data_IF_124651934175
#
_entry.id   IF_124651934175
#
_cell.length_a   1.000
_cell.length_b   1.000
_cell.length_c   1.000
_cell.angle_alpha   90.00
_cell.angle_beta   90.00
_cell.angle_gamma   90.00
#
_symmetry.space_group_name_H-M   'P 1'
#
loop_
_entity.id
_entity.type
_entity.pdbx_description
1 polymer ?
#
# COMPACT_ATOMS: atom_id res chain seq x y z
N UNK A 1 94.49 -16.07 -8.35
CA UNK A 1 94.25 -16.79 -7.53
C UNK A 1 93.57 -15.85 -6.40
N UNK A 2 91.90 -16.00 -6.37
CA UNK A 2 90.96 -16.65 -5.07
C UNK A 2 90.39 -14.79 -4.73
N UNK A 3 89.43 -14.80 -4.97
CA UNK A 3 88.75 -13.91 -4.32
C UNK A 3 87.83 -14.17 -3.22
N UNK A 4 87.57 -13.29 -1.90
CA UNK A 4 86.67 -13.64 -0.99
C UNK A 4 85.57 -12.87 -0.78
N UNK A 5 84.82 -13.41 -0.36
CA UNK A 5 83.23 -12.91 -0.09
C UNK A 5 82.36 -12.20 0.88
N UNK A 6 81.42 -11.46 0.32
CA UNK A 6 80.19 -11.00 1.30
C UNK A 6 80.08 -9.50 1.29
N UNK A 7 78.94 -8.60 1.02
CA UNK A 7 77.41 -8.87 1.31
C UNK A 7 76.93 -7.91 0.75
N UNK A 8 75.92 -7.51 0.07
CA UNK A 8 75.05 -8.36 0.16
C UNK A 8 73.60 -7.97 1.09
N UNK A 9 73.15 -6.70 0.71
CA UNK A 9 72.08 -5.49 1.28
C UNK A 9 71.10 -5.48 -0.33
N UNK A 10 70.61 -6.23 -1.02
CA UNK A 10 69.53 -5.65 -1.57
C UNK A 10 67.83 -5.77 -0.88
N UNK A 11 67.97 -4.17 -0.46
CA UNK A 11 66.66 -4.02 -0.15
C UNK A 11 65.39 -3.87 -0.87
N UNK A 12 64.37 -5.40 -0.83
CA UNK A 12 63.28 -5.65 -1.43
C UNK A 12 62.44 -4.80 -1.32
N UNK A 13 62.08 -3.76 -2.40
CA UNK A 13 60.79 -3.15 -2.75
C UNK A 13 59.58 -4.21 -2.45
N UNK A 14 58.69 -4.66 -1.41
CA UNK A 14 57.71 -4.83 -1.77
C UNK A 14 57.00 -4.63 -2.02
N UNK A 15 56.07 -4.33 -3.10
CA UNK A 15 54.67 -3.56 -3.46
C UNK A 15 53.42 -4.31 -3.20
N UNK A 16 52.86 -3.30 -2.00
CA UNK A 16 51.51 -3.85 -1.40
C UNK A 16 50.64 -4.31 -2.88
N UNK A 17 50.48 -5.48 -2.88
CA UNK A 17 49.34 -6.29 -3.96
C UNK A 17 48.16 -5.49 -3.25
N UNK A 18 47.80 -4.35 -4.37
CA UNK A 18 46.50 -3.90 -3.95
C UNK A 18 44.96 -5.30 -3.79
N UNK A 19 44.10 -5.11 -2.96
CA UNK A 19 42.98 -6.03 -2.61
C UNK A 19 42.39 -5.74 -4.06
N UNK A 20 42.18 -7.20 -4.77
CA UNK A 20 40.83 -7.17 -5.70
C UNK A 20 39.72 -6.54 -5.27
N UNK A 21 38.94 -5.42 -5.99
CA UNK A 21 37.86 -4.46 -5.81
C UNK A 21 37.05 -5.53 -5.77
N UNK A 22 35.58 -5.25 -4.95
CA UNK A 22 34.68 -6.65 -4.69
C UNK A 22 33.85 -6.40 -5.82
N UNK A 23 33.32 -8.01 -6.25
CA UNK A 23 32.39 -7.63 -7.18
C UNK A 23 31.57 -7.25 -8.10
N UNK A 24 31.55 -6.52 -9.13
CA UNK A 24 30.30 -5.79 -9.16
C UNK A 24 29.30 -5.86 -8.91
N UNK A 25 28.77 -7.57 -9.31
CA UNK A 25 27.36 -7.48 -8.53
C UNK A 25 26.88 -7.63 -7.07
N UNK A 26 27.89 -8.01 -6.36
CA UNK A 26 27.81 -8.11 -5.06
C UNK A 26 27.30 -6.93 -4.72
N UNK A 27 28.36 -5.75 -5.31
CA UNK A 27 27.73 -4.05 -4.77
C UNK A 27 26.58 -3.77 -5.35
N UNK A 28 26.12 -4.14 -6.17
CA UNK A 28 24.23 -4.01 -7.15
C UNK A 28 23.56 -4.67 -6.19
N UNK A 29 24.06 -6.27 -5.31
CA UNK A 29 22.69 -6.78 -4.67
C UNK A 29 22.49 -5.57 -3.60
N UNK A 30 23.77 -5.52 -3.04
CA UNK A 30 24.24 -4.69 -1.28
C UNK A 30 23.28 -3.60 -1.76
N UNK A 31 23.19 -2.95 -2.28
CA UNK A 31 22.46 -1.76 -3.03
C UNK A 31 21.09 -1.62 -2.99
N UNK A 32 20.24 -2.63 -3.64
CA UNK A 32 19.21 -2.82 -4.16
C UNK A 32 19.08 -3.51 -2.59
N UNK A 33 19.58 -4.12 -1.66
CA UNK A 33 18.73 -4.64 -0.60
C UNK A 33 18.82 -3.79 0.54
N UNK A 34 19.63 -1.90 0.33
CA UNK A 34 20.03 -1.25 1.25
C UNK A 34 18.77 -0.24 0.78
N UNK A 35 18.33 -0.26 -0.62
CA UNK A 35 17.28 0.66 -1.28
C UNK A 35 16.02 0.21 -0.40
N UNK A 36 15.66 -1.35 -0.58
CA UNK A 36 14.66 -1.95 -0.21
C UNK A 36 14.64 -2.12 1.32
N UNK A 37 15.85 -1.74 2.28
CA UNK A 37 15.27 -1.70 3.89
C UNK A 37 15.19 -0.23 4.34
N UNK A 38 15.29 0.48 3.28
CA UNK A 38 15.18 2.48 3.14
C UNK A 38 13.66 1.97 3.25
N UNK A 39 12.89 1.46 1.99
CA UNK A 39 11.55 1.99 1.77
C UNK A 39 10.54 1.22 2.40
N UNK A 40 11.33 0.10 3.07
CA UNK A 40 9.91 -0.43 4.12
C UNK A 40 9.96 -0.24 5.48
N UNK A 41 11.06 0.52 6.06
CA UNK A 41 11.29 1.42 6.99
C UNK A 41 10.21 2.75 6.72
N UNK A 42 10.46 3.27 5.66
CA UNK A 42 9.63 4.44 5.39
C UNK A 42 8.46 4.19 5.43
N UNK A 43 7.18 3.36 5.00
CA UNK A 43 6.42 2.39 4.98
C UNK A 43 5.62 2.75 6.31
N UNK A 44 6.60 1.95 7.27
CA UNK A 44 6.15 1.98 8.79
C UNK A 44 6.25 3.02 9.38
N UNK A 45 7.00 4.10 9.26
CA UNK A 45 7.48 5.33 9.96
C UNK A 45 6.35 6.34 9.47
N UNK A 46 6.08 6.60 7.92
CA UNK A 46 4.95 7.41 7.59
C UNK A 46 3.74 6.82 8.06
N UNK A 47 3.45 5.57 7.95
CA UNK A 47 1.84 5.25 8.33
C UNK A 47 1.72 5.31 9.81
N UNK A 48 2.86 5.63 10.69
CA UNK A 48 2.61 5.61 12.49
C UNK A 48 2.80 7.28 12.54
N UNK A 49 3.47 7.79 11.55
CA UNK A 49 4.11 9.19 12.29
C UNK A 49 3.19 10.29 11.17
N UNK A 50 2.37 9.89 9.88
CA UNK A 50 2.75 10.64 9.23
C UNK A 50 3.81 11.40 8.50
N UNK A 51 4.16 12.35 6.86
CA UNK A 51 4.84 12.38 6.39
C UNK A 51 5.81 13.45 7.61
N UNK A 52 4.78 14.83 7.79
CA UNK A 52 5.83 15.90 8.58
C UNK A 52 6.67 15.74 9.58
N UNK A 53 6.00 14.58 10.21
CA UNK A 53 6.70 14.17 11.91
C UNK A 53 8.01 13.79 11.49
N UNK A 54 8.11 12.85 10.38
CA UNK A 54 9.41 11.68 9.99
C UNK A 54 10.33 12.27 9.68
N UNK A 55 11.20 11.72 9.84
CA UNK A 55 12.70 12.69 9.89
C UNK A 55 13.79 11.49 8.66
N UNK A 56 14.68 11.69 7.90
CA UNK A 56 15.76 10.83 7.30
C UNK A 56 16.24 10.45 7.85
N UNK A 57 17.05 10.58 8.92
CA UNK A 57 17.43 10.10 9.98
C UNK A 57 16.49 8.92 10.55
N UNK A 58 15.34 9.59 11.45
CA UNK A 58 14.59 8.14 11.91
C UNK A 58 14.33 6.41 10.79
N UNK A 59 14.28 7.19 9.51
CA UNK A 59 14.43 6.28 8.77
C UNK A 59 15.45 5.51 8.14
N UNK A 60 16.69 5.95 8.22
CA UNK A 60 17.82 5.06 8.24
C UNK A 60 18.42 4.50 9.25
N UNK A 61 17.86 5.01 10.42
CA UNK A 61 18.19 4.71 11.59
C UNK A 61 17.57 2.88 11.97
N UNK A 62 16.12 2.91 11.49
CA UNK A 62 15.18 1.92 11.80
C UNK A 62 15.18 1.01 9.99
N UNK A 63 16.60 1.56 9.44
CA UNK A 63 17.01 0.56 8.17
C UNK A 63 18.23 -0.11 8.57
N UNK A 64 18.79 0.59 9.77
CA UNK A 64 19.68 -0.10 10.47
C UNK A 64 21.02 0.40 9.17
N UNK A 65 21.06 1.98 8.27
CA UNK A 65 21.55 2.03 7.61
C UNK A 65 22.36 3.93 7.80
N UNK A 66 23.37 4.40 7.59
CA UNK A 66 23.54 5.68 7.14
C UNK A 66 22.65 6.89 7.21
N UNK A 67 22.22 7.84 7.34
CA UNK A 67 21.62 9.26 6.86
C UNK A 67 22.04 9.31 5.24
N UNK A 68 22.91 9.53 5.42
CA UNK A 68 23.64 9.74 3.94
C UNK A 68 23.00 8.69 2.76
N UNK A 69 23.30 7.58 3.02
CA UNK A 69 22.00 6.27 2.02
C UNK A 69 20.87 7.12 1.31
N UNK A 70 20.23 7.56 2.59
CA UNK A 70 18.60 8.44 2.05
C UNK A 70 18.57 9.35 1.22
N UNK A 71 19.77 10.09 1.06
CA UNK A 71 20.16 11.16 0.52
C UNK A 71 20.80 10.50 -1.19
N UNK A 72 21.38 9.40 -1.10
CA UNK A 72 22.13 8.89 -1.96
C UNK A 72 21.35 8.27 -3.08
N UNK A 73 20.14 7.54 -2.41
CA UNK A 73 19.16 6.69 -2.95
C UNK A 73 18.00 7.36 -3.69
N UNK A 74 17.28 8.11 -2.73
CA UNK A 74 16.55 8.89 -3.27
C UNK A 74 16.39 10.64 -3.36
N UNK A 75 17.52 11.36 -3.25
CA UNK A 75 17.86 12.09 -2.93
C UNK A 75 17.30 13.46 -1.77
N UNK A 76 15.79 13.50 -1.93
CA UNK A 76 14.68 14.11 -1.12
C UNK A 76 13.82 12.91 -0.04
N UNK A 77 13.38 13.20 0.77
CA UNK A 77 12.20 12.83 1.73
C UNK A 77 11.05 12.53 0.85
N UNK A 78 11.20 13.96 0.02
CA UNK A 78 9.72 14.16 -0.85
C UNK A 78 9.55 12.26 -1.90
N UNK A 79 10.73 12.54 -2.42
CA UNK A 79 11.54 11.24 -3.05
C UNK A 79 11.06 9.96 -2.94
N UNK A 80 11.48 10.10 -1.73
CA UNK A 80 11.37 8.98 -0.60
C UNK A 80 9.92 8.09 -0.78
N UNK A 81 9.21 8.79 -0.38
CA UNK A 81 7.81 9.02 0.16
C UNK A 81 7.16 8.69 -0.91
N UNK A 82 7.18 9.30 -2.16
CA UNK A 82 6.59 8.70 -3.33
C UNK A 82 6.98 7.49 -3.69
N UNK A 83 8.24 7.06 -3.60
CA UNK A 83 8.59 5.22 -4.21
C UNK A 83 8.48 4.62 -3.33
N UNK A 84 7.60 4.68 -1.70
CA UNK A 84 7.78 4.12 -0.31
C UNK A 84 6.23 3.68 -0.93
N UNK A 85 5.51 5.00 -1.30
CA UNK A 85 4.19 4.69 -1.86
C UNK A 85 3.67 3.41 -2.98
N UNK A 86 4.61 4.27 -3.73
CA UNK A 86 4.94 3.58 -5.31
C UNK A 86 4.83 1.92 -5.26
N UNK A 87 5.84 1.59 -4.11
CA UNK A 87 6.28 0.35 -3.80
C UNK A 87 4.86 -0.40 -3.17
N UNK A 88 3.83 0.19 -2.27
CA UNK A 88 2.97 -0.13 -1.49
C UNK A 88 1.57 -0.26 -2.48
N UNK A 89 1.41 0.39 -3.68
CA UNK A 89 0.47 0.55 -4.10
C UNK A 89 0.39 -0.48 -5.20
N UNK A 90 1.67 -0.79 -6.22
CA UNK A 90 2.57 -1.83 -6.58
C UNK A 90 2.32 -2.91 -6.18
N UNK A 91 2.48 -3.21 -4.79
CA UNK A 91 2.23 -4.57 -4.05
C UNK A 91 0.53 -5.13 -3.94
N UNK A 92 -0.25 -3.97 -3.55
CA UNK A 92 -1.89 -4.02 -3.37
C UNK A 92 -2.14 -4.04 -4.74
N UNK A 93 -1.92 -3.87 -6.13
CA UNK A 93 -2.47 -3.77 -7.65
C UNK A 93 -2.07 -4.84 -8.12
N UNK A 94 -0.77 -5.54 -7.20
CA UNK A 94 -0.75 -7.16 -7.98
C UNK A 94 -2.21 -7.59 -7.67
N UNK A 95 -2.12 -7.46 -6.26
CA UNK A 95 -3.07 -8.89 -5.47
C UNK A 95 -4.47 -8.24 -6.51
N UNK A 96 -5.58 -7.04 -6.67
CA UNK A 96 -5.98 -6.79 -7.49
C UNK A 96 -6.50 -7.24 -8.14
N UNK A 97 -5.26 -7.58 -9.18
CA UNK A 97 -4.97 -7.69 -10.51
C UNK A 97 -5.23 -9.05 -10.94
N UNK A 98 -4.28 -9.81 -9.95
CA UNK A 98 -4.35 -11.32 -9.61
C UNK A 98 -6.24 -11.85 -9.64
N UNK A 99 -6.76 -11.20 -8.65
CA UNK A 99 -8.31 -11.30 -8.65
C UNK A 99 -9.28 -11.18 -9.66
N UNK A 100 -8.64 -10.39 -10.62
CA UNK A 100 -9.31 -9.50 -11.74
C UNK A 100 -10.40 -10.61 -12.39
N UNK A 101 -9.44 -11.74 -12.59
CA UNK A 101 -10.72 -12.56 -13.67
C UNK A 101 -11.69 -13.32 -12.64
N UNK A 102 -12.02 -13.31 -11.70
CA UNK A 102 -13.08 -14.11 -10.76
C UNK A 102 -14.08 -12.93 -10.92
N UNK A 103 -13.98 -11.60 -11.27
CA UNK A 103 -15.09 -10.80 -11.75
C UNK A 103 -15.35 -10.67 -12.75
N UNK A 104 -15.11 -11.51 -14.01
CA UNK A 104 -15.59 -11.81 -15.11
C UNK A 104 -16.75 -12.78 -15.54
N UNK A 105 -17.76 -11.81 -16.18
CA UNK A 105 -19.42 -12.43 -16.34
C UNK A 105 -20.18 -12.51 -15.12
N UNK A 106 -19.05 -12.04 -14.04
CA UNK A 106 -20.46 -11.69 -12.72
C UNK A 106 -21.29 -10.71 -13.27
N UNK A 107 -22.52 -11.11 -12.72
CA UNK A 107 -23.87 -9.64 -12.67
C UNK A 107 -22.84 -8.36 -11.85
N UNK A 108 -23.52 -6.91 -11.99
CA UNK A 108 -22.94 -5.78 -11.72
C UNK A 108 -22.98 -5.30 -10.21
N UNK A 109 -23.98 -6.32 -9.53
CA UNK A 109 -24.53 -6.12 -8.21
C UNK A 109 -23.32 -7.62 -7.55
N UNK A 110 -23.25 -8.71 -7.80
CA UNK A 110 -22.31 -9.97 -7.07
C UNK A 110 -20.96 -9.46 -7.76
N UNK A 111 -20.47 -8.72 -8.90
CA UNK A 111 -19.28 -7.81 -8.99
C UNK A 111 -18.95 -6.61 -8.17
N UNK A 112 -19.79 -5.92 -7.60
CA UNK A 112 -19.70 -5.26 -6.19
C UNK A 112 -19.11 -5.94 -5.32
N UNK A 113 -19.98 -7.02 -4.90
CA UNK A 113 -20.45 -7.39 -3.96
C UNK A 113 -18.52 -8.08 -3.21
N UNK A 114 -17.76 -8.40 -4.41
CA UNK A 114 -16.90 -9.17 -4.54
C UNK A 114 -15.57 -8.14 -4.47
N UNK A 115 -16.03 -7.42 -4.91
CA UNK A 115 -15.20 -5.88 -5.16
C UNK A 115 -14.95 -5.23 -3.58
N UNK A 116 -16.10 -5.30 -2.51
CA UNK A 116 -15.86 -5.25 -1.76
C UNK A 116 -15.02 -5.61 -0.45
N UNK A 117 -15.44 -7.37 -0.70
CA UNK A 117 -14.87 -8.39 0.06
C UNK A 117 -13.48 -8.21 -0.40
N UNK A 118 -12.63 -8.21 -1.60
CA UNK A 118 -10.99 -8.02 -1.56
C UNK A 118 -10.89 -6.63 -1.17
N UNK A 119 -11.70 -5.64 -1.09
CA UNK A 119 -11.31 -4.71 -0.88
C UNK A 119 -10.67 -4.26 1.23
N UNK A 120 -11.67 -4.96 1.43
CA UNK A 120 -11.73 -5.35 3.16
C UNK A 120 -11.06 -6.66 3.60
N UNK A 121 -10.17 -7.30 2.73
CA UNK A 121 -9.56 -8.47 2.69
C UNK A 121 -7.93 -7.61 2.32
N UNK A 122 -7.87 -6.94 1.49
CA UNK A 122 -6.89 -6.22 1.25
C UNK A 122 -6.28 -5.00 2.13
N UNK A 123 -7.02 -4.42 2.91
CA UNK A 123 -6.64 -3.60 3.74
C UNK A 123 -6.64 -4.20 5.13
N UNK A 124 -7.34 -5.50 5.14
CA UNK A 124 -6.44 -6.13 6.61
C UNK A 124 -5.35 -6.76 6.45
N UNK A 125 -5.10 -6.74 5.35
CA UNK A 125 -3.17 -7.47 4.54
C UNK A 125 -2.78 -6.49 5.03
N UNK A 126 -2.99 -4.88 4.93
CA UNK A 126 -1.97 -3.92 5.04
C UNK A 126 -2.81 -2.91 5.53
N UNK A 127 -2.91 -2.56 6.58
CA UNK A 127 -3.53 -1.46 7.38
C UNK A 127 -2.29 0.13 7.46
N UNK A 128 -1.31 -0.49 7.25
CA UNK A 128 -0.38 0.98 6.98
C UNK A 128 -1.12 1.67 5.75
N UNK A 129 -1.42 1.06 4.53
CA UNK A 129 -2.20 1.61 3.29
C UNK A 129 -3.03 2.50 4.00
N UNK A 130 -4.33 1.69 4.49
CA UNK A 130 -5.13 2.91 5.10
C UNK A 130 -5.04 4.24 6.49
N UNK A 131 -3.62 3.76 6.85
CA UNK A 131 -3.71 4.74 8.14
C UNK A 131 -2.73 6.17 7.00
N UNK A 132 -2.18 5.98 5.89
CA UNK A 132 -1.40 6.91 4.97
C UNK A 132 -2.15 7.34 4.43
N UNK A 133 -2.89 7.08 4.07
CA UNK A 133 -4.27 7.32 2.72
C UNK A 133 -5.17 8.65 3.73
N UNK A 134 -5.43 8.10 5.03
CA UNK A 134 -6.21 8.82 6.02
C UNK A 134 -5.45 9.89 6.10
N UNK A 135 -4.07 9.09 6.89
CA UNK A 135 -3.46 10.66 7.77
C UNK A 135 -3.04 12.08 5.81
N UNK A 136 -2.57 11.38 5.07
CA UNK A 136 -2.40 12.87 3.33
C UNK A 136 -3.64 12.88 3.45
N UNK A 137 -4.70 12.14 3.69
CA UNK A 137 -6.14 12.78 3.02
C UNK A 137 -7.09 14.26 3.67
N UNK A 138 -6.42 14.36 5.05
CA UNK A 138 -7.34 15.55 6.24
C UNK A 138 -6.45 16.77 5.86
N UNK A 139 -5.61 17.05 4.47
CA UNK A 139 -5.58 18.31 4.26
C UNK A 139 -4.85 18.27 2.29
N UNK A 140 -5.21 19.82 2.19
CA UNK A 140 -4.63 19.14 0.66
C UNK A 140 -3.32 19.78 0.68
N UNK A 141 -2.46 18.87 0.12
CA UNK A 141 -1.20 18.75 -0.11
C UNK A 141 -0.68 18.47 -1.59
N UNK A 142 0.20 18.36 -2.41
CA UNK A 142 0.71 17.85 -3.65
C UNK A 142 1.02 16.62 -3.39
N UNK A 143 1.16 15.95 -2.02
CA UNK A 143 1.53 14.44 -1.92
C UNK A 143 0.18 13.81 -2.08
N UNK A 144 -0.80 14.49 -2.04
CA UNK A 144 -2.48 13.99 -1.73
C UNK A 144 -2.75 13.70 -3.45
N UNK A 145 -2.46 15.15 -3.95
CA UNK A 145 -2.68 15.39 -5.36
C UNK A 145 -2.11 13.82 -6.30
N UNK A 146 -0.41 14.22 -5.54
CA UNK A 146 -0.05 12.77 -6.35
C UNK A 146 -0.34 11.37 -6.36
N UNK A 147 -1.05 11.20 -5.58
CA UNK A 147 -1.69 10.08 -4.59
C UNK A 147 -2.59 9.30 -4.95
N UNK A 148 -3.28 10.19 -5.21
CA UNK A 148 -5.15 10.81 -6.07
C UNK A 148 -4.79 10.33 -7.44
N UNK A 149 -3.94 11.18 -8.16
CA UNK A 149 -3.60 10.79 -9.49
C UNK A 149 -3.43 9.76 -9.91
N UNK A 150 -2.26 9.06 -9.47
CA UNK A 150 -1.39 7.79 -9.43
C UNK A 150 -2.38 6.79 -9.47
N UNK A 151 -2.49 7.01 -8.24
CA UNK A 151 -3.55 5.51 -7.78
C UNK A 151 -4.82 5.24 -6.99
N UNK A 152 -5.29 6.43 -6.60
CA UNK A 152 -6.50 6.29 -5.97
C UNK A 152 -7.55 6.43 -7.14
N UNK A 153 -7.27 7.87 -8.07
CA UNK A 153 -8.15 7.85 -8.94
C UNK A 153 -8.52 6.49 -10.04
N UNK A 154 -7.57 5.48 -10.67
CA UNK A 154 -7.57 5.10 -11.05
C UNK A 154 -8.30 3.32 -10.29
N UNK A 155 -7.97 3.52 -8.71
CA UNK A 155 -9.08 2.28 -7.92
C UNK A 155 -10.59 2.69 -7.77
N UNK A 156 -10.76 3.86 -7.36
CA UNK A 156 -11.89 4.04 -7.07
C UNK A 156 -12.75 4.29 -8.75
N UNK A 157 -12.17 4.16 -10.13
CA UNK A 157 -12.80 4.15 -11.01
C UNK A 157 -13.51 2.54 -11.06
N UNK A 158 -13.08 1.91 -11.13
CA UNK A 158 -13.38 0.47 -10.78
C UNK A 158 -14.72 0.03 -9.79
N UNK A 159 -14.77 0.70 -8.88
CA UNK A 159 -16.13 0.64 -8.12
C UNK A 159 -17.08 1.74 -8.44
N UNK A 160 -16.85 2.83 -9.22
CA UNK A 160 -17.36 4.02 -10.12
C UNK A 160 -18.18 3.04 -11.48
N UNK A 161 -17.87 2.06 -12.07
CA UNK A 161 -17.72 1.60 -13.14
C UNK A 161 -18.54 0.37 -12.92
N UNK A 162 -18.36 -0.37 -11.92
CA UNK A 162 -19.33 -1.16 -11.20
C UNK A 162 -20.74 -0.72 -10.72
N UNK A 163 -20.64 0.34 -9.88
CA UNK A 163 -22.08 0.84 -9.48
C UNK A 163 -23.13 1.46 -10.36
N UNK A 164 -22.15 1.98 -11.58
CA UNK A 164 -22.81 2.73 -12.92
C UNK A 164 -23.25 1.35 -13.89
N UNK A 165 -23.01 0.19 -14.12
CA UNK A 165 -23.83 -0.92 -14.44
C UNK A 165 -24.55 -1.43 -13.60
N UNK A 166 -24.68 -1.64 -11.94
CA UNK A 166 -25.67 -1.95 -11.24
C UNK A 166 -26.56 -1.00 -11.57
N UNK A 167 -26.70 0.85 -11.24
CA UNK A 167 -27.61 1.77 -11.65
C UNK A 167 -28.54 1.60 -12.80
N UNK A 168 -27.31 1.35 -14.18
CA UNK A 168 -28.06 1.27 -15.71
C UNK A 168 -28.97 0.15 -15.56
N UNK A 169 -28.52 -0.99 -15.21
CA UNK A 169 -29.43 -2.11 -15.17
C UNK A 169 -30.30 -2.67 -13.93
N UNK A 170 -30.69 -0.83 -13.24
CA UNK A 170 -32.06 -0.74 -12.84
C UNK A 170 -31.86 -1.64 -11.06
N UNK A 171 -30.74 -2.55 -11.27
CA UNK A 171 -30.72 -3.07 -9.88
C UNK A 171 -30.06 -2.00 -8.29
N UNK A 172 -29.64 -1.10 -8.92
CA UNK A 172 -29.88 -0.43 -7.53
C UNK A 172 -30.05 1.38 -8.01
N UNK A 173 -31.15 1.84 -7.49
CA UNK A 173 -31.16 3.76 -7.75
C UNK A 173 -30.19 4.68 -7.96
N UNK A 174 -30.58 5.14 -8.98
CA UNK A 174 -29.94 6.21 -9.57
C UNK A 174 -29.22 7.32 -7.99
N UNK A 175 -28.05 7.38 -8.06
CA UNK A 175 -27.53 8.47 -6.46
C UNK A 175 -26.37 8.96 -7.27
N UNK A 176 -25.87 9.98 -6.82
CA UNK A 176 -24.66 10.50 -7.12
C UNK A 176 -24.08 9.71 -6.73
N UNK A 177 -22.72 9.70 -8.14
CA UNK A 177 -21.71 8.16 -7.75
C UNK A 177 -21.05 7.96 -6.51
N UNK A 178 -20.38 9.72 -6.43
CA UNK A 178 -19.35 9.58 -5.26
C UNK A 178 -19.95 9.63 -3.78
N UNK A 179 -21.35 9.54 -3.25
CA UNK A 179 -21.78 9.46 -2.40
C UNK A 179 -21.82 7.99 -1.92
N UNK A 180 -21.97 7.16 -3.31
CA UNK A 180 -22.38 5.58 -2.99
C UNK A 180 -20.95 4.77 -2.90
N UNK A 181 -19.98 5.51 -3.65
CA UNK A 181 -18.85 4.68 -3.57
C UNK A 181 -17.78 5.34 -2.48
N UNK A 182 -17.98 6.37 -1.50
CA UNK A 182 -17.74 6.97 -0.58
C UNK A 182 -18.42 6.32 0.59
N UNK A 183 -19.52 6.04 0.74
CA UNK A 183 -19.76 4.88 1.54
C UNK A 183 -19.39 3.67 1.79
N UNK A 184 -19.09 2.93 0.65
CA UNK A 184 -18.98 1.63 0.61
C UNK A 184 -17.13 1.42 0.73
N UNK A 185 -15.96 2.62 0.31
CA UNK A 185 -15.27 2.56 0.58
C UNK A 185 -14.50 3.19 2.46
N UNK A 186 -15.44 3.80 1.84
CA UNK A 186 -15.29 4.61 3.88
C UNK A 186 -15.67 3.40 4.47
N UNK A 187 -16.48 2.37 4.61
CA UNK A 187 -17.23 1.22 5.96
C UNK A 187 -15.89 0.30 5.51
N UNK A 188 -15.62 0.17 4.33
CA UNK A 188 -14.40 -0.86 4.05
C UNK A 188 -13.30 -0.81 4.98
N UNK A 189 -12.67 0.63 5.15
CA UNK A 189 -11.38 1.24 5.12
C UNK A 189 -11.29 1.63 6.61
N UNK A 190 -12.05 2.42 6.86
CA UNK A 190 -11.67 3.32 7.74
C UNK A 190 -11.37 2.80 9.14
N UNK A 191 -12.03 1.41 9.65
CA UNK A 191 -11.96 0.44 11.01
C UNK A 191 -10.83 -0.10 10.72
N UNK A 192 -9.83 -0.02 9.69
CA UNK A 192 -8.42 -0.88 9.59
C UNK A 192 -7.46 0.17 9.91
N UNK A 193 -7.70 1.43 9.96
CA UNK A 193 -6.92 3.05 10.06
C UNK A 193 -6.89 3.27 11.35
N UNK A 194 -8.45 2.93 12.19
CA UNK A 194 -8.87 2.93 13.68
C UNK A 194 -8.70 1.74 14.46
N UNK A 195 -7.77 0.33 13.56
CA UNK A 195 -8.06 -1.01 14.66
C UNK A 195 -7.67 -1.33 15.79
N UNK A 196 -6.78 -0.14 16.81
CA UNK A 196 -6.69 0.41 17.99
C UNK A 196 -8.16 0.34 19.01
N UNK A 197 -8.90 1.42 18.01
CA UNK A 197 -9.93 2.06 18.60
C UNK A 197 -10.94 0.86 18.81
N UNK A 198 -11.23 0.08 18.00
CA UNK A 198 -11.52 -1.42 17.60
C UNK A 198 -11.74 -2.54 18.57
N UNK A 199 -10.09 -2.52 18.67
CA UNK A 199 -9.61 -3.56 19.57
C UNK A 199 -9.97 -3.29 21.63
N UNK A 200 -9.70 -1.80 21.50
CA UNK A 200 -9.76 -1.32 22.95
C UNK A 200 -11.42 -1.26 23.21
N UNK A 201 -12.22 -0.95 22.23
CA UNK A 201 -13.75 -1.02 22.23
C UNK A 201 -14.24 -2.42 22.76
N UNK A 202 -14.14 -3.69 21.73
CA UNK A 202 -14.76 -4.29 21.73
C UNK A 202 -14.03 -6.09 21.71
N UNK A 203 -12.43 -5.66 22.27
CA UNK A 203 -11.24 -6.77 22.44
C UNK A 203 -11.57 -7.57 20.56
N UNK A 204 -11.60 -7.01 19.73
CA UNK A 204 -11.64 -7.74 17.98
C UNK A 204 -9.99 -7.26 17.82
N UNK A 205 -9.55 -8.06 16.87
CA UNK A 205 -8.23 -8.04 16.40
C UNK A 205 -9.56 -8.34 14.88
N UNK A 206 -8.89 -7.03 14.26
CA UNK A 206 -9.86 -7.11 12.68
C UNK A 206 -9.16 -7.39 11.68
N UNK A 207 -7.76 -7.85 11.97
CA UNK A 207 -6.98 -8.39 11.08
C UNK A 207 -6.91 -9.85 11.53
N UNK A 208 -7.88 -10.39 11.83
CA UNK A 208 -8.22 -12.45 12.57
C UNK A 208 -9.03 -12.32 11.00
N UNK A 209 -8.60 -13.70 10.32
CA UNK A 209 -9.03 -13.37 9.23
C UNK A 209 -10.44 -14.23 8.89
N UNK A 210 -11.13 -14.58 10.23
CA UNK A 210 -12.66 -15.18 10.28
C UNK A 210 -13.46 -13.83 10.58
N UNK A 211 -12.62 -12.88 11.57
CA UNK A 211 -13.20 -11.43 11.57
C UNK A 211 -12.93 -10.44 10.28
N UNK A 212 -12.13 -10.55 9.52
CA UNK A 212 -12.00 -10.24 8.30
C UNK A 212 -12.93 -10.61 6.76
N UNK A 213 -13.41 -11.74 7.51
CA UNK A 213 -14.59 -11.75 6.26
C UNK A 213 -15.90 -11.97 6.62
N UNK A 214 -16.34 -12.10 8.00
CA UNK A 214 -17.30 -11.65 8.66
C UNK A 214 -17.54 -10.32 8.90
N UNK A 215 -16.67 -9.21 8.81
CA UNK A 215 -17.01 -7.90 8.28
C UNK A 215 -16.99 -7.65 7.13
N UNK A 216 -16.65 -8.07 6.47
CA UNK A 216 -16.86 -8.16 4.79
C UNK A 216 -18.64 -8.52 4.55
N UNK A 217 -18.67 -9.46 5.18
CA UNK A 217 -19.53 -10.10 4.82
C UNK A 217 -21.24 -9.07 5.33
N UNK A 218 -20.68 -8.65 6.42
CA UNK A 218 -21.58 -7.63 6.92
C UNK A 218 -21.50 -6.09 6.17
N UNK A 219 -19.93 -5.65 5.56
CA UNK A 219 -20.50 -4.58 4.79
C UNK A 219 -21.52 -4.68 3.47
N UNK A 220 -21.28 -6.22 3.19
CA UNK A 220 -21.97 -6.10 2.25
C UNK A 220 -23.48 -6.02 2.54
N UNK A 221 -23.81 -7.46 3.17
CA UNK A 221 -25.83 -7.11 3.60
C UNK A 221 -26.06 -5.31 4.04
N UNK A 222 -25.40 -4.99 5.06
CA UNK A 222 -25.68 -3.54 5.53
C UNK A 222 -25.86 -2.89 4.26
N UNK A 223 -24.99 -2.62 3.00
CA UNK A 223 -24.81 -1.77 2.22
C UNK A 223 -26.10 -2.42 1.06
N UNK A 224 -26.24 -3.42 0.57
CA UNK A 224 -27.34 -3.90 -0.28
C UNK A 224 -28.51 -3.80 0.21
N UNK A 225 -28.98 -4.08 1.49
CA UNK A 225 -30.37 -4.11 2.11
C UNK A 225 -30.27 -2.59 1.79
N UNK A 226 -29.75 -1.82 1.95
CA UNK A 226 -29.72 -0.34 1.92
C UNK A 226 -29.89 0.43 0.36
N UNK A 227 -28.91 -0.35 -0.15
CA UNK A 227 -29.28 0.25 -2.23
C UNK A 227 -29.51 -0.81 -2.46
N UNK A 228 -30.64 -1.62 -2.63
CA UNK A 228 -31.11 -2.60 -3.36
C UNK A 228 -32.29 -1.43 -4.03
N UNK A 229 -32.84 -1.74 -5.35
CA UNK A 229 -34.47 -1.18 -5.79
C UNK A 229 -34.91 -2.53 -5.15
N UNK A 230 -36.37 -1.50 -4.05
CA UNK A 230 -37.20 -2.07 -3.70
C UNK A 230 -38.25 -2.38 -4.48
N UNK A 231 -39.16 -3.71 -4.83
CA UNK A 231 -40.00 -4.02 -5.65
C UNK A 231 -41.00 -2.95 -5.12
N UNK A 232 -41.61 -2.23 -6.04
CA UNK A 232 -42.66 -1.30 -6.28
C UNK A 232 -43.89 -2.19 -5.19
N UNK A 233 -44.03 -1.36 -4.06
CA UNK A 233 -45.37 -2.25 -3.37
C UNK A 233 -46.55 -1.75 -4.21
N UNK A 234 -46.91 -3.42 -4.66
CA UNK A 234 -48.51 -3.45 -5.55
C UNK A 234 -49.38 -2.63 -4.93
N UNK A 235 -49.67 -1.31 -4.97
CA UNK A 235 -50.72 -0.72 -4.78
C UNK A 235 -52.54 -1.70 -4.54
N UNK A 236 -52.97 -2.10 -3.50
CA UNK A 236 -54.34 -3.18 -3.80
C UNK A 236 -55.00 -2.14 -4.85
N UNK A 237 -55.44 -2.48 -6.17
CA UNK A 237 -56.55 -2.00 -6.63
C UNK A 237 -57.81 -2.32 -5.89
N UNK A 238 -58.76 -1.14 -5.18
CA UNK A 238 -59.68 -1.44 -4.50
C UNK A 238 -60.65 -1.47 -5.62
N UNK A 239 -60.89 -2.82 -5.43
CA UNK A 239 -62.44 -3.00 -6.25
C UNK A 239 -63.68 -3.05 -5.95
#
# INVERSE_FOLDING_TARGET
>A
MKARVKDGTQTAIQARRRAPGRPKNVERESRDQTREQLLDASIVLFARHGFDAVTTGQIAEAAGVTQSMVHYHFGSKSKLWEEAMARLMHRRGRLFRAQARDLIGLDPVEKLKALIRRLVEANAENPDYVRIVVQEGTTPTPRLKWLVETYLRPGFGVFDQALREAMDAGAIPRRPIHDVTNAITSAASLSFALHAVVEDLYGVDLTDPERVRSFADTIVDVIFAGLLARPAARVPVEA
#
